data_IF_572331721741
#
_entry.id   IF_572331721741
#
_cell.length_a   1.000
_cell.length_b   1.000
_cell.length_c   1.000
_cell.angle_alpha   90.00
_cell.angle_beta   90.00
_cell.angle_gamma   90.00
#
_symmetry.space_group_name_H-M   'P 1'
#
loop_
_entity.id
_entity.type
_entity.pdbx_description
1 polymer ?
#
# COMPACT_ATOMS: atom_id res chain seq x y z
N UNK A 1 -4.19 -0.58 1.74
CA UNK A 1 -3.30 0.64 2.17
C UNK A 1 -4.82 1.51 2.75
N UNK A 2 -4.97 1.61 3.96
CA UNK A 2 -5.80 2.63 4.19
C UNK A 2 -6.37 4.08 3.53
N UNK A 3 -4.92 4.79 3.72
CA UNK A 3 -4.57 5.81 2.56
C UNK A 3 -4.72 5.74 1.55
N UNK A 4 -5.00 4.63 1.19
CA UNK A 4 -4.81 4.28 -0.54
C UNK A 4 -6.09 4.89 -1.45
N UNK A 5 -6.19 4.20 -2.67
CA UNK A 5 -7.35 5.08 -3.27
C UNK A 5 -8.68 4.48 -3.65
N UNK A 6 -8.80 3.15 -2.88
CA UNK A 6 -9.37 2.20 -2.70
C UNK A 6 -10.57 2.55 -1.35
N UNK A 7 -11.31 3.27 -1.59
CA UNK A 7 -12.24 3.87 -0.91
C UNK A 7 -12.88 2.81 0.60
N UNK A 8 -12.97 1.87 -0.18
CA UNK A 8 -13.64 0.70 0.73
C UNK A 8 -12.52 0.35 1.64
N UNK A 9 -11.35 0.19 1.94
CA UNK A 9 -10.43 0.35 2.40
C UNK A 9 -10.65 1.27 3.71
N UNK A 10 -11.15 1.12 4.65
CA UNK A 10 -11.26 2.09 5.58
C UNK A 10 -10.83 1.76 7.06
N UNK A 11 -10.36 0.65 7.66
CA UNK A 11 -9.19 0.00 8.61
C UNK A 11 -8.54 -1.36 7.90
N UNK A 12 -7.35 -1.42 8.20
CA UNK A 12 -6.82 -2.84 8.35
C UNK A 12 -6.93 -4.08 8.92
N UNK A 13 -7.18 -5.13 8.49
CA UNK A 13 -7.67 -6.57 9.33
C UNK A 13 -6.37 -7.10 9.41
N UNK A 14 -6.49 -8.57 10.09
CA UNK A 14 -5.53 -8.89 10.44
C UNK A 14 -5.97 -10.44 10.10
N UNK A 15 -5.21 -11.59 10.42
CA UNK A 15 -5.40 -12.83 9.91
C UNK A 15 -6.30 -13.50 10.94
N UNK A 16 -6.32 -13.41 12.11
CA UNK A 16 -7.65 -13.82 13.10
C UNK A 16 -8.78 -13.38 12.60
N UNK A 17 -9.21 -12.09 12.10
CA UNK A 17 -10.39 -11.99 11.32
C UNK A 17 -10.06 -11.30 10.58
N UNK A 18 -10.34 -11.60 9.25
CA UNK A 18 -9.38 -11.05 7.93
C UNK A 18 -10.72 -10.41 7.36
N UNK A 19 -11.71 -10.38 7.31
CA UNK A 19 -12.82 -10.09 6.47
C UNK A 19 -13.70 -9.04 7.42
N UNK A 20 -13.97 -7.92 6.54
CA UNK A 20 -15.14 -7.13 7.38
C UNK A 20 -15.77 -6.60 5.84
N UNK A 21 -17.05 -5.98 6.25
CA UNK A 21 -17.98 -5.51 4.94
C UNK A 21 -18.03 -4.23 5.22
N UNK A 22 -17.83 -3.24 3.77
CA UNK A 22 -18.24 -1.82 3.49
C UNK A 22 -19.50 -1.44 3.16
N UNK A 23 -20.28 -0.56 3.95
CA UNK A 23 -21.53 -0.07 2.94
C UNK A 23 -21.13 1.15 2.49
N UNK A 24 -21.22 0.98 1.51
CA UNK A 24 -21.00 2.36 0.51
C UNK A 24 -21.85 3.70 0.21
N UNK A 25 -23.01 3.14 0.71
CA UNK A 25 -24.25 4.18 1.34
C UNK A 25 -23.79 4.68 1.88
N UNK A 26 -23.59 4.35 3.05
CA UNK A 26 -23.28 5.35 4.46
C UNK A 26 -21.96 5.14 5.26
N UNK A 27 -20.88 4.80 4.41
CA UNK A 27 -19.80 4.94 4.55
C UNK A 27 -19.10 4.71 5.37
N UNK A 28 -19.65 3.25 5.99
CA UNK A 28 -19.00 2.68 7.30
C UNK A 28 -18.84 0.88 7.32
N UNK A 29 -18.37 0.60 8.31
CA UNK A 29 -18.02 -0.80 8.54
C UNK A 29 -19.22 -1.27 8.93
N UNK A 30 -19.76 -2.81 7.90
CA UNK A 30 -20.66 -3.56 8.51
C UNK A 30 -20.46 -5.22 8.52
N UNK A 31 -21.33 -5.66 9.02
CA UNK A 31 -20.61 -7.36 8.85
C UNK A 31 -20.51 -8.13 7.65
N UNK A 32 -19.55 -8.37 7.27
CA UNK A 32 -19.35 -8.72 5.57
C UNK A 32 -20.51 -9.32 4.93
N UNK A 33 -21.10 -9.86 5.58
CA UNK A 33 -22.61 -10.41 5.60
C UNK A 33 -23.73 -10.24 5.03
N UNK A 34 -23.73 -8.99 5.47
CA UNK A 34 -24.19 -7.51 5.38
C UNK A 34 -24.98 -7.62 3.77
N UNK A 35 -25.90 -7.41 3.46
CA UNK A 35 -26.89 -7.29 2.26
C UNK A 35 -26.49 -6.09 1.84
N UNK A 36 -25.97 -5.90 0.91
CA UNK A 36 -25.14 -4.89 -0.28
C UNK A 36 -23.90 -4.62 0.35
N UNK A 37 -22.97 -5.02 1.15
CA UNK A 37 -21.74 -4.86 1.69
C UNK A 37 -21.02 -5.21 0.31
N UNK A 38 -19.45 -4.49 0.83
CA UNK A 38 -18.72 -4.94 -0.14
C UNK A 38 -18.10 -5.51 0.84
N UNK A 39 -17.48 -6.87 0.43
CA UNK A 39 -16.60 -7.74 1.62
C UNK A 39 -15.16 -7.71 1.00
N UNK A 40 -14.55 -7.07 1.93
CA UNK A 40 -13.17 -6.15 2.54
C UNK A 40 -12.18 -7.23 3.15
N UNK A 41 -10.78 -7.67 2.21
CA UNK A 41 -9.60 -8.14 2.91
C UNK A 41 -8.70 -7.17 2.77
N UNK A 42 -8.21 -7.10 4.46
CA UNK A 42 -6.87 -5.46 4.27
C UNK A 42 -5.70 -5.97 5.45
N UNK A 43 -5.63 -7.42 4.99
CA UNK A 43 -4.37 -7.77 5.88
C UNK A 43 -3.08 -7.55 5.54
N UNK A 44 -2.34 -6.10 6.68
CA UNK A 44 -1.39 -5.62 6.10
C UNK A 44 0.02 -6.12 5.72
N UNK A 45 -0.21 -7.82 6.43
CA UNK A 45 1.53 -8.34 6.69
C UNK A 45 1.13 -10.03 6.04
N UNK A 46 0.28 -9.98 4.92
CA UNK A 46 0.40 -10.60 4.19
C UNK A 46 1.15 -11.67 3.35
N UNK A 47 2.46 -11.20 3.03
CA UNK A 47 3.55 -11.41 2.52
C UNK A 47 4.47 -12.11 3.79
N UNK A 48 3.80 -12.30 4.50
CA UNK A 48 4.77 -12.61 6.06
C UNK A 48 4.18 -14.12 6.28
N UNK A 49 3.10 -14.45 5.17
CA UNK A 49 2.41 -15.90 5.63
C UNK A 49 2.86 -16.51 4.62
N UNK A 50 3.79 -15.91 3.66
CA UNK A 50 4.45 -16.77 2.61
C UNK A 50 6.03 -16.26 2.57
N UNK A 51 6.61 -16.08 3.21
CA UNK A 51 7.77 -15.13 2.91
C UNK A 51 9.11 -15.37 2.34
N UNK A 52 8.85 -16.85 1.99
CA UNK A 52 10.10 -16.81 1.07
C UNK A 52 9.57 -16.37 -0.27
N UNK A 53 8.29 -17.14 -0.73
CA UNK A 53 7.38 -16.75 -1.90
C UNK A 53 7.70 -15.43 -2.57
N UNK A 54 7.30 -14.68 -1.25
CA UNK A 54 7.33 -13.19 -1.68
C UNK A 54 8.22 -12.57 -1.38
N UNK A 55 9.49 -12.72 -0.73
CA UNK A 55 10.97 -12.42 -1.13
C UNK A 55 11.48 -12.66 -2.71
N UNK A 56 11.14 -13.89 -2.98
CA UNK A 56 11.96 -14.61 -4.20
C UNK A 56 10.91 -13.22 -5.49
N UNK A 57 9.67 -13.49 -5.30
CA UNK A 57 8.93 -12.62 -6.46
C UNK A 57 9.36 -11.17 -6.53
N UNK A 58 9.32 -10.06 -5.11
CA UNK A 58 9.83 -8.91 -4.99
C UNK A 58 11.27 -8.97 -5.37
N UNK A 59 12.05 -10.06 -5.06
CA UNK A 59 13.26 -9.54 -6.17
C UNK A 59 14.07 -9.81 -7.07
N UNK A 60 12.76 -10.88 -7.79
CA UNK A 60 13.10 -10.90 -9.58
C UNK A 60 12.89 -9.52 -9.74
N UNK A 61 11.41 -8.80 -9.55
CA UNK A 61 10.74 -7.44 -9.94
C UNK A 61 11.94 -6.67 -9.44
N UNK A 62 12.49 -6.52 -8.21
CA UNK A 62 13.50 -5.57 -8.56
C UNK A 62 14.81 -5.29 -8.97
N UNK A 63 14.58 -6.76 -9.20
CA UNK A 63 16.53 -7.01 -10.09
C UNK A 63 16.00 -6.68 -11.71
N UNK A 64 14.72 -7.01 -11.85
CA UNK A 64 14.71 -6.78 -13.62
C UNK A 64 14.21 -5.53 -13.83
N UNK A 65 13.41 -4.56 -12.98
CA UNK A 65 12.98 -3.25 -13.23
C UNK A 65 13.91 -1.78 -12.21
N UNK A 66 14.32 -2.20 -10.95
CA UNK A 66 14.71 -1.26 -10.13
C UNK A 66 16.41 -1.12 -10.68
N UNK A 67 16.84 -2.21 -10.26
CA UNK A 67 18.47 -2.85 -10.40
C UNK A 67 18.94 -1.84 -11.44
N UNK A 68 18.43 -2.14 -12.59
CA UNK A 68 18.70 -1.36 -13.95
C UNK A 68 18.94 0.52 -14.10
N UNK A 69 17.69 1.29 -13.41
CA UNK A 69 17.74 2.09 -13.19
C UNK A 69 18.52 3.26 -12.69
N UNK A 70 19.70 2.43 -11.37
CA UNK A 70 20.89 3.00 -10.91
C UNK A 70 21.66 3.32 -11.77
N UNK A 71 21.77 1.99 -13.34
CA UNK A 71 23.06 2.29 -14.16
C UNK A 71 22.68 2.45 -15.21
N UNK A 72 20.82 2.71 -15.61
CA UNK A 72 20.68 3.79 -16.81
C UNK A 72 20.46 5.29 -17.22
N UNK A 73 20.53 5.92 -15.42
CA UNK A 73 20.52 7.33 -15.29
C UNK A 73 18.59 7.61 -15.49
N UNK A 74 18.14 6.52 -14.84
CA UNK A 74 16.92 6.45 -14.51
C UNK A 74 16.14 6.70 -15.51
N UNK A 75 16.25 6.16 -16.99
CA UNK A 75 15.64 7.03 -18.08
C UNK A 75 14.07 6.73 -18.04
N UNK A 76 13.28 5.77 -17.55
CA UNK A 76 11.91 5.50 -17.35
C UNK A 76 11.42 5.81 -15.88
N UNK A 77 12.22 7.19 -15.65
CA UNK A 77 12.08 7.69 -13.69
C UNK A 77 11.55 6.95 -13.01
N UNK A 78 11.91 5.54 -12.73
CA UNK A 78 11.48 4.57 -11.63
C UNK A 78 11.88 5.15 -10.75
N UNK A 79 13.39 5.44 -10.26
CA UNK A 79 13.71 6.02 -8.83
C UNK A 79 13.47 7.25 -8.54
N UNK A 80 13.38 8.32 -9.50
CA UNK A 80 12.43 9.12 -9.24
C UNK A 80 11.05 9.59 -8.71
N UNK A 81 10.26 8.46 -9.64
CA UNK A 81 8.78 8.47 -8.96
C UNK A 81 8.76 8.26 -7.75
N UNK A 82 9.67 7.00 -7.13
CA UNK A 82 9.55 5.96 -5.75
C UNK A 82 10.02 7.04 -4.79
N UNK A 83 11.16 7.79 -5.01
CA UNK A 83 11.64 9.06 -4.44
C UNK A 83 10.55 9.80 -3.35
N UNK A 84 10.95 9.22 -2.02
CA UNK A 84 10.07 9.82 -1.13
C UNK A 84 10.49 11.38 -0.48
N UNK A 85 11.78 11.12 0.13
CA UNK A 85 12.13 12.86 0.70
C UNK A 85 13.31 12.56 -0.70
N UNK A 86 13.43 14.09 -0.47
CA UNK A 86 14.58 14.88 -1.30
C UNK A 86 15.21 15.87 -0.46
N UNK A 87 16.81 15.96 -0.39
CA UNK A 87 17.41 17.50 0.62
C UNK A 87 16.74 17.70 2.05
N UNK A 88 16.11 16.62 2.78
CA UNK A 88 15.49 16.46 4.04
C UNK A 88 14.17 17.54 3.64
N UNK A 89 13.34 17.46 2.46
CA UNK A 89 12.14 17.13 2.44
C UNK A 89 10.92 16.50 1.43
N UNK A 90 9.89 16.24 2.22
CA UNK A 90 8.81 15.13 0.94
C UNK A 90 9.01 15.96 -0.54
N UNK A 91 9.00 15.02 -0.92
CA UNK A 91 8.84 15.01 -2.90
C UNK A 91 7.42 15.38 -3.14
N UNK A 92 6.54 16.38 -3.61
CA UNK A 92 5.62 16.37 -4.15
C UNK A 92 4.39 15.25 -4.13
N UNK A 93 4.96 14.27 -4.56
CA UNK A 93 4.21 13.00 -4.59
C UNK A 93 3.78 11.95 -3.23
N UNK A 94 4.62 12.66 -2.26
CA UNK A 94 4.51 12.06 -1.09
C UNK A 94 4.11 13.02 -0.07
N UNK A 95 3.74 14.29 -0.63
CA UNK A 95 3.11 15.30 0.46
C UNK A 95 2.02 14.91 1.30
N UNK A 96 1.52 13.59 1.32
CA UNK A 96 0.26 13.23 2.18
C UNK A 96 0.94 12.38 3.11
N UNK A 97 2.29 12.57 3.19
CA UNK A 97 3.04 11.71 4.59
C UNK A 97 3.36 13.20 5.21
N UNK A 98 2.67 14.74 5.24
CA UNK A 98 3.48 15.57 6.13
C UNK A 98 2.86 15.49 7.31
N UNK A 99 1.54 15.23 7.64
CA UNK A 99 1.19 15.24 9.25
C UNK A 99 2.17 14.18 9.96
N UNK A 100 2.58 13.50 9.21
CA UNK A 100 3.61 11.94 9.92
C UNK A 100 4.59 12.62 10.31
N UNK A 101 5.19 13.21 9.40
CA UNK A 101 6.73 14.12 9.38
C UNK A 101 6.62 15.17 10.48
N UNK A 102 5.35 15.66 10.35
CA UNK A 102 4.93 16.71 11.55
C UNK A 102 4.58 16.20 12.66
N UNK A 103 4.54 15.02 12.76
CA UNK A 103 4.07 14.08 14.56
C UNK A 103 2.79 14.77 14.88
N UNK A 104 2.07 14.74 13.89
CA UNK A 104 0.60 14.53 14.01
C UNK A 104 -0.33 13.57 14.05
#
# INVERSE_FOLDING_TARGET
DVNGPIACTIKASTIDEPFFGYLQSEDKEVSYSHPGSIMVMSVDNLPCELPKDASEGFGEMFMQHVIPAFFNNDKDGILQRAKITENGKLTPRFAYLQDYVDGK
#
